data_IF_813821720400
#
_entry.id   IF_813821720400
#
_cell.length_a   1.000
_cell.length_b   1.000
_cell.length_c   1.000
_cell.angle_alpha   90.00
_cell.angle_beta   90.00
_cell.angle_gamma   90.00
#
_symmetry.space_group_name_H-M   'P 1'
#
loop_
_entity.id
_entity.type
_entity.pdbx_description
1 polymer ?
#
# COMPACT_ATOMS: atom_id res chain seq x y z
N UNK A 1 23.75 21.78 22.50
CA UNK A 1 22.78 21.99 21.73
C UNK A 1 21.96 21.21 20.82
N UNK A 2 22.79 20.27 20.64
CA UNK A 2 22.30 18.93 19.52
C UNK A 2 21.16 18.20 19.84
N UNK A 3 20.98 18.27 21.13
CA UNK A 3 19.87 16.84 21.77
C UNK A 3 18.53 18.04 21.47
N UNK A 4 18.37 19.25 21.90
CA UNK A 4 17.34 20.22 21.42
C UNK A 4 17.16 20.54 20.11
N UNK A 5 18.16 20.19 19.23
CA UNK A 5 17.97 20.60 18.29
C UNK A 5 17.46 19.49 17.45
N UNK A 6 17.10 18.01 18.34
CA UNK A 6 16.69 16.96 17.52
C UNK A 6 15.88 16.42 18.37
N UNK A 7 15.12 16.81 19.62
CA UNK A 7 14.28 16.16 20.61
C UNK A 7 13.32 17.70 20.59
N UNK A 8 12.37 17.93 21.31
CA UNK A 8 11.79 18.61 21.76
C UNK A 8 12.42 18.63 23.67
N UNK A 9 11.51 19.11 23.96
CA UNK A 9 11.65 18.97 25.30
C UNK A 9 10.66 18.31 26.00
N UNK A 10 9.88 17.33 25.58
CA UNK A 10 9.12 16.30 25.80
C UNK A 10 9.88 14.94 25.30
N UNK A 11 10.39 15.37 24.48
CA UNK A 11 10.99 13.76 23.52
C UNK A 11 12.55 13.36 25.04
N UNK A 12 13.21 14.92 24.97
CA UNK A 12 13.96 15.03 26.09
C UNK A 12 13.63 13.74 27.23
N UNK A 13 12.77 14.37 28.06
CA UNK A 13 12.00 14.05 29.24
C UNK A 13 11.90 12.46 29.08
N UNK A 14 11.27 12.33 28.21
CA UNK A 14 10.34 10.75 27.65
C UNK A 14 11.91 9.57 27.26
N UNK A 15 13.17 10.55 26.97
CA UNK A 15 13.96 9.75 26.49
C UNK A 15 14.38 9.45 27.84
N UNK A 16 14.88 10.75 28.65
CA UNK A 16 15.11 10.16 30.59
C UNK A 16 14.42 9.36 31.03
N UNK A 17 13.02 9.50 31.03
CA UNK A 17 12.28 8.42 31.89
C UNK A 17 12.27 7.00 31.41
N UNK A 18 12.91 6.54 29.88
CA UNK A 18 13.39 5.76 29.43
C UNK A 18 14.76 4.82 29.73
N UNK A 19 15.26 5.79 30.48
CA UNK A 19 16.77 5.30 31.31
C UNK A 19 16.38 4.98 32.59
N UNK A 20 15.87 5.74 33.35
CA UNK A 20 15.60 5.95 34.66
C UNK A 20 16.11 4.54 35.39
N UNK A 21 16.74 4.63 36.78
CA UNK A 21 17.41 3.21 37.18
C UNK A 21 16.02 2.94 37.77
N UNK A 22 16.24 1.39 37.15
CA UNK A 22 15.15 0.21 38.26
C UNK A 22 14.08 -0.26 37.04
N UNK A 23 14.53 0.45 35.77
CA UNK A 23 13.82 -0.39 34.43
C UNK A 23 15.13 -0.89 33.32
N UNK A 24 13.89 -1.94 32.73
CA UNK A 24 15.33 -2.90 32.05
C UNK A 24 15.35 -1.39 30.87
N UNK A 25 16.73 -1.50 30.27
CA UNK A 25 17.19 -0.70 29.86
C UNK A 25 16.64 -1.04 28.01
N UNK A 26 16.57 0.34 27.59
CA UNK A 26 15.88 -0.09 26.63
C UNK A 26 16.74 -0.07 25.01
N UNK A 27 16.66 -0.47 24.36
CA UNK A 27 17.15 -0.39 22.98
C UNK A 27 17.39 1.07 22.27
N UNK A 28 18.02 1.27 21.38
CA UNK A 28 17.43 2.68 20.28
C UNK A 28 16.42 2.20 19.56
N UNK A 29 16.44 1.08 18.88
CA UNK A 29 14.83 0.78 18.22
C UNK A 29 13.53 0.97 18.99
N UNK A 30 13.81 -0.02 20.46
CA UNK A 30 12.67 0.59 21.41
C UNK A 30 12.33 2.01 21.59
N UNK A 31 13.20 2.51 21.72
CA UNK A 31 13.17 4.19 22.33
C UNK A 31 12.68 5.20 21.11
N UNK A 32 13.55 4.94 19.40
CA UNK A 32 12.78 5.13 18.26
C UNK A 32 11.15 4.87 17.88
N UNK A 33 10.76 3.50 18.56
CA UNK A 33 9.18 3.49 18.43
C UNK A 33 8.30 3.77 19.73
N UNK A 34 8.94 4.47 20.85
CA UNK A 34 8.24 5.11 21.85
C UNK A 34 8.09 6.38 21.32
N UNK A 35 9.21 6.73 20.78
CA UNK A 35 9.38 8.26 20.27
C UNK A 35 7.79 8.87 19.66
N UNK A 36 8.03 7.70 18.20
CA UNK A 36 7.19 8.10 17.10
C UNK A 36 5.84 7.85 17.67
N UNK A 37 4.95 6.95 18.24
CA UNK A 37 4.22 6.69 19.33
C UNK A 37 3.91 7.64 19.93
N UNK A 38 4.36 8.53 20.52
CA UNK A 38 3.83 9.46 21.39
C UNK A 38 3.70 11.04 21.18
N UNK A 39 4.53 11.09 19.54
CA UNK A 39 4.88 12.12 18.54
C UNK A 39 3.49 12.02 18.02
N UNK A 40 2.94 11.00 17.71
CA UNK A 40 1.74 10.99 16.75
C UNK A 40 2.18 11.12 15.01
N UNK A 41 3.68 11.13 14.98
CA UNK A 41 3.80 11.39 13.72
C UNK A 41 3.27 10.33 12.59
N UNK A 42 3.92 9.10 13.00
CA UNK A 42 3.03 8.05 12.46
C UNK A 42 1.26 8.44 11.55
N UNK A 43 0.64 8.85 12.78
CA UNK A 43 -0.57 9.14 12.34
C UNK A 43 -1.20 10.22 11.51
N UNK A 44 0.03 11.23 11.75
CA UNK A 44 -0.29 12.53 10.69
C UNK A 44 0.08 12.15 9.33
N UNK A 45 1.13 11.19 9.38
CA UNK A 45 1.77 10.75 7.99
C UNK A 45 0.35 10.11 7.43
N UNK A 46 0.29 9.32 8.41
CA UNK A 46 -1.21 8.31 7.85
C UNK A 46 -1.98 8.85 7.04
N UNK A 47 -2.84 9.99 7.68
CA UNK A 47 -3.70 10.79 7.10
C UNK A 47 -3.17 11.86 6.28
N UNK A 48 -2.23 12.63 6.18
CA UNK A 48 -1.50 13.18 4.83
C UNK A 48 -1.58 12.75 3.86
N UNK A 49 -1.06 10.77 4.02
CA UNK A 49 -0.84 9.93 3.16
C UNK A 49 -1.98 9.42 2.70
N UNK A 50 -3.17 9.16 3.36
CA UNK A 50 -4.53 8.99 2.77
C UNK A 50 -5.42 10.60 2.30
N UNK A 51 -5.27 11.63 3.27
CA UNK A 51 -5.93 12.68 2.26
C UNK A 51 -5.46 13.00 0.70
N UNK A 52 -4.08 12.10 0.56
CA UNK A 52 -3.22 12.93 -1.26
C UNK A 52 -3.81 11.50 -1.87
N UNK A 53 -4.29 10.36 -1.45
CA UNK A 53 -4.17 9.12 -2.13
C UNK A 53 -4.94 9.09 -3.57
N UNK A 54 -6.03 9.61 -3.26
CA UNK A 54 -7.03 10.02 -4.14
C UNK A 54 -6.34 11.31 -5.76
N UNK A 55 -5.60 11.83 -5.42
CA UNK A 55 -4.83 12.62 -6.06
C UNK A 55 -3.42 12.12 -6.74
N UNK A 56 -3.12 11.63 -6.05
CA UNK A 56 -1.93 10.70 -6.25
C UNK A 56 -2.62 9.32 -7.28
N UNK A 57 -3.52 9.05 -6.93
CA UNK A 57 -4.06 7.86 -8.10
C UNK A 57 -4.39 8.41 -9.33
N UNK A 58 -5.05 9.88 -9.34
CA UNK A 58 -5.08 10.53 -10.49
C UNK A 58 -4.38 10.89 -11.48
N UNK A 59 -3.18 10.86 -11.24
CA UNK A 59 -2.06 11.30 -12.19
C UNK A 59 -1.85 9.79 -12.23
N UNK A 60 -1.20 8.97 -11.50
CA UNK A 60 -1.54 7.92 -12.47
C UNK A 60 -2.32 7.36 -13.31
N UNK A 61 -3.51 7.22 -13.11
CA UNK A 61 -4.13 7.18 -14.34
C UNK A 61 -3.88 7.95 -15.30
N UNK A 62 -3.75 9.04 -15.33
CA UNK A 62 -3.22 9.99 -16.23
C UNK A 62 -2.13 9.74 -17.08
N UNK A 63 -1.20 9.55 -16.13
CA UNK A 63 -0.13 8.63 -17.06
C UNK A 63 -0.04 7.69 -17.34
N UNK A 64 -0.72 6.84 -16.72
CA UNK A 64 -1.05 5.37 -17.73
C UNK A 64 -1.37 5.49 -19.02
N UNK A 65 -2.61 6.34 -18.91
CA UNK A 65 -3.42 6.65 -20.05
C UNK A 65 -2.37 7.42 -21.19
N UNK A 66 -1.80 8.15 -21.31
CA UNK A 66 -0.99 8.96 -21.91
C UNK A 66 0.38 8.06 -22.42
N UNK A 67 0.82 6.99 -21.60
CA UNK A 67 1.79 5.73 -22.40
C UNK A 67 0.61 5.10 -22.51
N UNK A 68 -0.38 4.36 -22.72
CA UNK A 68 -0.77 3.41 -23.80
C UNK A 68 -1.20 4.34 -25.07
N UNK A 69 -1.63 5.72 -24.98
CA UNK A 69 -1.77 6.12 -25.90
C UNK A 69 -0.50 6.37 -26.82
N UNK A 70 0.39 6.92 -26.13
CA UNK A 70 2.31 6.57 -26.91
C UNK A 70 2.57 5.39 -27.61
N UNK A 71 1.89 4.09 -26.59
CA UNK A 71 2.36 2.87 -26.79
C UNK A 71 1.08 2.40 -28.38
N UNK A 72 0.55 2.93 -28.71
CA UNK A 72 -0.63 2.99 -29.55
C UNK A 72 -0.31 3.21 -30.69
N UNK A 73 0.68 4.87 -30.73
CA UNK A 73 0.91 5.44 -31.91
C UNK A 73 2.33 5.36 -32.39
N UNK A 74 3.48 5.10 -31.47
CA UNK A 74 4.45 4.79 -31.94
C UNK A 74 5.03 3.48 -31.89
N UNK A 75 5.19 2.82 -32.73
CA UNK A 75 5.66 1.51 -33.20
C UNK A 75 6.80 0.88 -32.49
N UNK A 76 7.66 1.96 -32.79
CA UNK A 76 9.27 1.48 -32.38
C UNK A 76 9.57 1.27 -30.82
N UNK A 77 8.77 1.85 -29.86
CA UNK A 77 8.39 2.72 -28.60
C UNK A 77 7.58 1.61 -27.58
N UNK A 78 6.47 1.10 -28.62
CA UNK A 78 5.01 0.52 -27.68
C UNK A 78 4.98 -0.74 -27.89
N UNK A 79 5.80 -1.87 -28.14
CA UNK A 79 6.45 -2.87 -27.49
C UNK A 79 6.65 -2.52 -26.20
N UNK A 80 8.08 -1.95 -25.94
CA UNK A 80 8.58 -1.10 -24.57
C UNK A 80 7.80 -1.11 -23.85
N UNK A 81 7.18 -0.06 -24.13
CA UNK A 81 5.98 0.38 -22.92
C UNK A 81 5.10 -0.64 -22.50
N UNK A 82 4.29 -1.02 -23.12
CA UNK A 82 3.51 -2.25 -23.54
C UNK A 82 3.74 -3.74 -22.70
N UNK A 83 5.30 -3.74 -22.36
CA UNK A 83 5.73 -4.50 -21.97
C UNK A 83 6.26 -3.80 -20.39
N UNK A 84 6.82 -2.84 -20.14
CA UNK A 84 6.70 -2.10 -18.90
C UNK A 84 5.43 -2.04 -18.07
N UNK A 85 3.97 -1.85 -18.72
CA UNK A 85 2.92 -1.71 -18.31
C UNK A 85 2.17 -3.10 -17.60
N UNK A 86 2.92 -4.08 -18.17
CA UNK A 86 1.79 -5.44 -17.97
C UNK A 86 3.39 -6.11 -16.93
N UNK A 87 3.90 -6.10 -16.60
CA UNK A 87 5.63 -5.85 -15.96
C UNK A 87 4.42 -6.28 -14.62
N UNK A 88 5.41 -7.09 -13.62
CA UNK A 88 4.38 -7.40 -12.24
C UNK A 88 4.69 -6.24 -10.82
N UNK A 89 5.69 -5.76 -11.48
CA UNK A 89 6.35 -4.32 -10.33
C UNK A 89 5.21 -3.55 -10.59
N UNK A 90 5.11 -3.11 -12.20
CA UNK A 90 4.27 -1.82 -12.85
C UNK A 90 2.89 -2.13 -11.96
N UNK A 91 2.31 -3.54 -11.96
CA UNK A 91 0.58 -4.14 -11.77
C UNK A 91 0.58 -3.63 -10.36
N UNK A 92 1.46 -4.19 -9.54
CA UNK A 92 2.04 -4.49 -8.00
C UNK A 92 1.77 -2.48 -7.98
N UNK A 93 2.80 -1.80 -8.12
CA UNK A 93 2.19 -0.48 -7.81
C UNK A 93 1.56 0.44 -8.50
N UNK A 94 0.68 0.08 -9.34
CA UNK A 94 -1.01 0.37 -9.58
C UNK A 94 -1.95 -0.43 -8.70
N UNK A 95 -1.57 -1.49 -8.40
CA UNK A 95 -2.29 -2.09 -7.19
C UNK A 95 -2.41 -1.26 -5.84
N UNK A 96 -1.13 -0.91 -5.29
CA UNK A 96 -0.89 -0.52 -3.86
C UNK A 96 -1.67 0.77 -4.39
N UNK A 97 -1.28 1.49 -4.79
CA UNK A 97 -2.00 2.85 -5.25
C UNK A 97 -3.46 3.05 -5.12
N UNK A 98 -3.89 2.13 -5.77
CA UNK A 98 -5.58 1.75 -5.71
C UNK A 98 -6.37 1.66 -4.09
N UNK A 99 -5.15 0.84 -3.56
CA UNK A 99 -5.53 -0.03 -2.07
C UNK A 99 -5.57 1.19 -1.37
N UNK A 100 -4.51 2.21 -1.58
CA UNK A 100 -4.32 3.49 -0.53
C UNK A 100 -5.76 4.01 -0.79
N UNK A 101 -6.30 4.43 -2.44
CA UNK A 101 -7.37 5.06 -2.05
C UNK A 101 -8.40 4.69 -1.44
N UNK A 102 -8.68 3.10 -1.50
CA UNK A 102 -10.02 1.89 -1.16
C UNK A 102 -9.92 2.41 0.67
N UNK A 103 -8.50 2.43 1.05
CA UNK A 103 -8.56 2.29 2.53
C UNK A 103 -8.67 3.84 3.00
N UNK A 104 -8.44 5.01 2.00
CA UNK A 104 -9.05 6.51 2.33
C UNK A 104 -10.07 6.47 2.55
N UNK A 105 -11.22 5.86 1.74
CA UNK A 105 -12.61 5.81 1.82
C UNK A 105 -13.10 5.03 2.82
N UNK A 106 -12.46 4.01 3.63
CA UNK A 106 -12.69 2.94 4.52
C UNK A 106 -13.09 1.45 4.16
N UNK A 107 -13.00 1.58 2.52
CA UNK A 107 -13.48 0.06 1.95
C UNK A 107 -12.19 -0.79 2.66
N UNK A 108 -12.59 -1.74 3.01
CA UNK A 108 -11.91 -3.46 3.28
C UNK A 108 -11.17 -3.92 2.32
N UNK A 109 -10.14 -3.91 1.96
CA UNK A 109 -9.37 -4.29 0.84
C UNK A 109 -8.85 -6.11 1.28
N UNK A 110 -8.69 -6.17 2.45
CA UNK A 110 -8.39 -8.14 3.10
C UNK A 110 -7.12 -7.87 3.32
N UNK A 111 -6.82 -9.25 3.30
CA UNK A 111 -5.53 -9.41 4.45
C UNK A 111 -4.43 -9.05 2.93
N UNK A 112 -3.38 -8.25 3.20
CA UNK A 112 -2.43 -8.15 2.11
C UNK A 112 -1.49 -9.10 1.90
N UNK A 113 -1.05 -9.84 3.13
CA UNK A 113 0.14 -10.44 3.00
C UNK A 113 -0.01 -12.05 3.10
N UNK A 114 -1.26 -12.55 2.84
CA UNK A 114 -1.35 -13.55 3.22
C UNK A 114 -1.69 -14.40 1.44
N UNK A 115 -0.87 -15.38 1.03
CA UNK A 115 -0.95 -16.22 -0.15
C UNK A 115 -2.82 -16.91 -0.57
N UNK A 116 -2.88 -17.32 0.30
CA UNK A 116 -4.04 -18.08 0.56
C UNK A 116 -5.35 -17.02 -0.03
N UNK A 117 -5.09 -15.62 0.85
CA UNK A 117 -6.46 -14.39 0.18
C UNK A 117 -6.42 -13.82 -0.88
N UNK A 118 -5.11 -14.16 -1.67
CA UNK A 118 -5.35 -13.28 -2.94
C UNK A 118 -5.91 -13.61 -4.07
N UNK A 119 -6.51 -14.44 -4.37
CA UNK A 119 -7.11 -15.28 -5.15
C UNK A 119 -9.08 -14.58 -4.89
N UNK A 120 -9.12 -14.72 -3.22
CA UNK A 120 -10.71 -14.56 -2.83
C UNK A 120 -10.89 -12.96 -3.09
N UNK A 121 -9.89 -11.93 -2.50
CA UNK A 121 -9.53 -10.35 -2.95
C UNK A 121 -9.36 -10.26 -4.57
N UNK A 122 -8.79 -10.92 -5.63
CA UNK A 122 -9.02 -10.47 -7.34
C UNK A 122 -10.40 -10.61 -7.36
N UNK A 123 -11.02 -11.84 -6.59
CA UNK A 123 -12.74 -12.16 -7.66
C UNK A 123 -13.82 -10.99 -6.67
N UNK A 124 -13.45 -10.80 -5.30
CA UNK A 124 -14.23 -9.62 -4.78
C UNK A 124 -13.67 -8.57 -5.87
N UNK A 125 -12.93 -7.72 -5.90
CA UNK A 125 -12.11 -6.57 -6.27
C UNK A 125 -12.78 -6.01 -7.82
N UNK A 126 -12.74 -7.65 -8.48
CA UNK A 126 -13.05 -7.99 -10.34
C UNK A 126 -14.89 -7.35 -9.94
N UNK A 127 -15.33 -8.22 -8.63
CA UNK A 127 -16.81 -7.86 -9.01
C UNK A 127 -17.34 -6.53 -8.48
N UNK A 128 -16.37 -5.78 -7.62
CA UNK A 128 -16.74 -4.34 -7.04
C UNK A 128 -16.41 -3.36 -8.29
N UNK A 129 -15.64 -3.59 -9.45
CA UNK A 129 -15.30 -2.78 -10.60
C UNK A 129 -16.46 -3.20 -11.82
N UNK A 130 -17.11 -4.23 -11.83
CA UNK A 130 -18.01 -4.21 -12.39
C UNK A 130 -19.59 -3.37 -11.91
N UNK A 131 -19.66 -3.21 -10.79
CA UNK A 131 -20.92 -2.84 -9.87
C UNK A 131 -20.85 -1.12 -9.68
N UNK A 132 -19.56 -0.47 -10.09
CA UNK A 132 -19.49 1.23 -9.71
C UNK A 132 -18.97 1.74 -10.98
N UNK A 133 -18.89 3.10 -10.20
CA UNK A 133 -18.84 4.27 -11.58
C UNK A 133 -16.96 4.07 -11.79
N UNK A 134 -16.73 5.06 -12.86
CA UNK A 134 -15.43 5.10 -13.64
C UNK A 134 -14.16 5.05 -12.64
N UNK A 135 -14.23 5.70 -11.73
CA UNK A 135 -13.18 5.82 -10.49
C UNK A 135 -12.60 4.47 -9.47
N UNK A 136 -14.08 4.23 -9.34
CA UNK A 136 -14.27 3.12 -8.47
C UNK A 136 -13.72 2.03 -9.25
N UNK A 137 -14.48 1.80 -10.90
CA UNK A 137 -14.64 0.41 -11.56
C UNK A 137 -12.55 0.49 -11.95
N UNK A 138 -12.11 1.86 -11.91
CA UNK A 138 -10.60 0.87 -12.55
C UNK A 138 -9.97 0.93 -10.96
N UNK A 139 -10.56 1.32 -10.06
CA UNK A 139 -9.44 1.25 -8.85
C UNK A 139 -9.98 -0.34 -8.43
N UNK A 140 -11.07 -0.59 -8.74
CA UNK A 140 -11.58 -2.20 -8.44
C UNK A 140 -10.59 -2.93 -9.43
N UNK A 141 -10.44 -2.42 -10.97
CA UNK A 141 -9.64 -3.67 -11.65
C UNK A 141 -8.46 -3.38 -11.04
N UNK A 142 -7.85 -2.78 -10.92
CA UNK A 142 -5.94 -2.58 -10.61
C UNK A 142 -5.92 -3.50 -9.45
N UNK A 143 -6.65 -3.19 -7.88
CA UNK A 143 -7.05 -4.39 -7.51
C UNK A 143 -6.95 -5.90 -7.63
N UNK A 144 -8.06 -5.86 -8.20
CA UNK A 144 -8.06 -7.25 -9.32
C UNK A 144 -7.00 -8.05 -9.71
N UNK A 145 -6.46 -7.13 -9.93
CA UNK A 145 -4.99 -7.29 -11.39
C UNK A 145 -4.17 -7.37 -10.22
N UNK A 146 -3.10 -6.63 -9.83
CA UNK A 146 -2.35 -6.72 -8.91
C UNK A 146 -2.74 -8.12 -7.89
N UNK A 147 -3.85 -8.59 -7.32
CA UNK A 147 -4.09 -9.67 -6.52
C UNK A 147 -4.19 -11.14 -7.85
N UNK A 148 -4.31 -11.37 -8.85
CA UNK A 148 -4.04 -12.11 -9.79
C UNK A 148 -2.64 -12.36 -9.98
N UNK A 149 -2.00 -11.21 -10.14
CA UNK A 149 -0.23 -11.54 -10.19
C UNK A 149 0.45 -11.87 -8.26
N UNK A 150 -0.09 -11.69 -7.64
CA UNK A 150 0.54 -12.02 -5.98
C UNK A 150 -0.03 -13.14 -5.96
N UNK A 151 -1.29 -13.64 -6.86
CA UNK A 151 -1.68 -15.22 -6.45
C UNK A 151 -1.07 -16.24 -7.45
N UNK A 152 -0.27 -15.64 -9.11
CA UNK A 152 -0.22 -16.11 -9.63
C UNK A 152 1.70 -16.35 -8.89
N UNK A 153 2.10 -15.50 -8.57
CA UNK A 153 3.49 -15.57 -8.09
C UNK A 153 3.73 -16.18 -6.70
N UNK A 154 2.45 -16.52 -5.93
CA UNK A 154 2.15 -17.53 -4.92
C UNK A 154 2.18 -18.91 -5.06
N UNK A 155 1.88 -19.53 -6.85
CA UNK A 155 1.96 -20.61 -7.22
C UNK A 155 0.68 -21.19 -7.21
N UNK A 156 0.13 -20.31 -7.30
CA UNK A 156 -1.35 -20.62 -7.85
C UNK A 156 -2.77 -21.45 -6.74
N UNK A 157 -2.48 -21.02 -5.91
CA UNK A 157 -3.09 -22.02 -4.72
C UNK A 157 -4.90 -21.53 -4.61
N UNK A 158 -5.13 -22.88 -4.70
CA UNK A 158 -6.79 -22.74 -5.13
C UNK A 158 -7.34 -22.21 -3.75
N UNK A 159 -9.14 -22.12 -4.14
CA UNK A 159 -9.47 -21.21 -2.86
C UNK A 159 -9.92 -22.20 -2.06
N UNK A 160 -9.57 -23.72 -1.94
CA UNK A 160 -10.68 -24.43 -1.01
C UNK A 160 -9.30 -25.45 -0.11
N UNK A 161 -8.34 -24.70 0.23
CA UNK A 161 -7.78 -25.18 1.07
C UNK A 161 -7.85 -24.93 2.41
N UNK A 162 -9.04 -24.28 3.03
CA UNK A 162 -8.96 -24.47 4.29
C UNK A 162 -10.09 -25.25 5.32
N UNK A 163 -9.38 -26.66 4.84
CA UNK A 163 -10.52 -27.18 5.97
C UNK A 163 -9.69 -27.45 7.01
N UNK A 164 -10.53 -27.11 8.35
CA UNK A 164 -9.43 -27.40 9.60
C UNK A 164 -9.08 -28.59 10.16
N UNK A 165 -8.05 -28.87 10.42
CA UNK A 165 -7.61 -30.20 11.17
C UNK A 165 -8.25 -29.71 12.78
N UNK A 166 -9.04 -30.68 13.02
CA UNK A 166 -9.52 -30.81 14.43
C UNK A 166 -8.63 -31.56 15.16
#
# INVERSE_FOLDING_TARGET
MRLLDTLDLFGIALGMAAFRPGRPSRTPAQLRTLLRRVSGVDAVIDKVTAAGSEVRYRRLLDAVAELEALAAQAKEIGGPIGEFLRDDDTVLARMAAAVDVALAVGLDVGPLDDPAAHLPRAVRWHRYSLDNGDMHRTCGADIARGSLRLWSLAGGMPLHRYRKSS
#
